data_IF_054879229733
#
_entry.id   IF_054879229733
#
_cell.length_a   1.000
_cell.length_b   1.000
_cell.length_c   1.000
_cell.angle_alpha   90.00
_cell.angle_beta   90.00
_cell.angle_gamma   90.00
#
_symmetry.space_group_name_H-M   'P 1'
#
loop_
_entity.id
_entity.type
_entity.pdbx_description
1 polymer ?
#
# COMPACT_ATOMS: atom_id res chain seq x y z
N UNK A 1 18.14 -4.06 -12.26
CA UNK A 1 17.99 -3.04 -11.15
C UNK A 1 16.99 -3.47 -9.72
N UNK A 2 16.26 -4.48 -9.67
CA UNK A 2 15.75 -4.13 -8.66
C UNK A 2 16.11 -4.58 -7.29
N UNK A 3 17.08 -5.86 -7.76
CA UNK A 3 18.02 -6.31 -6.87
C UNK A 3 18.75 -5.27 -6.10
N UNK A 4 19.70 -3.90 -6.95
CA UNK A 4 20.38 -3.31 -6.58
C UNK A 4 19.58 -2.31 -5.31
N UNK A 5 18.46 -2.29 -5.81
CA UNK A 5 17.43 -1.53 -4.75
C UNK A 5 16.75 -2.11 -3.56
N UNK A 6 16.81 -3.46 -3.61
CA UNK A 6 16.55 -4.31 -2.57
C UNK A 6 17.83 -3.95 -1.58
N UNK A 7 18.88 -4.35 -1.79
CA UNK A 7 19.95 -4.69 -1.46
C UNK A 7 20.69 -3.06 -1.06
N UNK A 8 20.39 -2.18 -1.36
CA UNK A 8 20.58 -0.55 -0.99
C UNK A 8 19.44 -0.17 0.13
N UNK A 9 17.91 -0.77 -0.27
CA UNK A 9 17.24 -0.49 0.65
C UNK A 9 17.26 -1.43 2.23
N UNK A 10 17.44 -2.45 2.11
CA UNK A 10 18.80 -2.99 3.41
C UNK A 10 19.69 -2.44 4.00
N UNK A 11 20.71 -2.52 3.46
CA UNK A 11 22.05 -1.36 3.97
C UNK A 11 21.42 -0.22 4.33
N UNK A 12 20.70 0.43 3.80
CA UNK A 12 20.10 1.60 4.37
C UNK A 12 19.50 1.67 5.75
N UNK A 13 18.45 0.50 5.40
CA UNK A 13 17.56 0.27 6.75
C UNK A 13 19.26 -0.68 7.88
N UNK A 14 19.68 -1.17 7.92
CA UNK A 14 20.70 -1.87 8.83
C UNK A 14 21.50 -0.50 8.97
N UNK A 15 22.01 0.68 8.24
CA UNK A 15 22.65 1.55 8.96
C UNK A 15 22.12 2.34 9.84
N UNK A 16 20.45 2.73 9.14
CA UNK A 16 19.84 3.40 10.35
C UNK A 16 19.30 2.88 11.49
N UNK A 17 19.18 1.26 11.18
CA UNK A 17 19.55 0.58 12.99
C UNK A 17 20.05 0.88 13.59
N UNK A 18 21.59 0.76 13.28
CA UNK A 18 22.75 0.77 14.44
C UNK A 18 22.90 2.19 14.60
N UNK A 19 22.59 3.08 13.32
CA UNK A 19 22.78 4.33 14.21
C UNK A 19 21.58 4.64 15.28
N UNK A 20 20.58 4.18 15.03
CA UNK A 20 19.31 4.60 16.11
C UNK A 20 19.65 3.78 17.37
N UNK A 21 20.41 2.82 17.19
CA UNK A 21 20.36 2.12 18.33
C UNK A 21 22.04 2.63 19.23
N UNK A 22 22.82 3.66 18.59
CA UNK A 22 23.64 3.82 19.58
C UNK A 22 23.44 5.77 19.61
N UNK A 23 22.15 6.04 19.47
CA UNK A 23 21.79 7.49 20.09
C UNK A 23 20.63 7.11 20.94
N UNK A 24 21.35 7.54 22.47
CA UNK A 24 20.79 8.07 23.62
C UNK A 24 19.59 9.04 23.45
N UNK A 25 19.59 9.90 22.31
CA UNK A 25 17.89 10.39 21.72
C UNK A 25 16.64 9.72 21.51
N UNK A 26 17.19 8.94 20.86
CA UNK A 26 16.10 7.71 20.79
C UNK A 26 15.42 6.94 22.29
N UNK A 27 16.27 7.32 23.33
CA UNK A 27 15.09 6.15 23.86
C UNK A 27 13.92 6.81 24.84
N UNK A 28 13.36 8.22 24.52
CA UNK A 28 12.56 8.91 24.71
C UNK A 28 11.14 8.58 24.02
N UNK A 29 10.04 8.05 24.62
CA UNK A 29 8.83 7.79 24.13
C UNK A 29 8.01 9.07 22.94
N UNK A 30 7.96 10.08 23.44
CA UNK A 30 8.50 11.28 22.28
C UNK A 30 9.03 10.82 20.80
N UNK A 31 10.08 10.76 20.65
CA UNK A 31 11.44 10.40 19.71
C UNK A 31 10.56 8.93 19.11
N UNK A 32 10.38 8.26 19.52
CA UNK A 32 9.79 6.77 19.40
C UNK A 32 8.61 7.14 18.67
N UNK A 33 7.50 8.09 18.84
CA UNK A 33 6.49 8.27 18.31
C UNK A 33 6.51 8.40 16.79
N UNK A 34 7.42 10.03 16.75
CA UNK A 34 8.03 10.97 15.76
C UNK A 34 8.40 9.75 14.51
N UNK A 35 9.00 8.64 15.41
CA UNK A 35 9.75 8.11 14.17
C UNK A 35 8.91 6.53 13.89
N UNK A 36 8.09 6.61 14.26
CA UNK A 36 6.86 5.76 13.51
C UNK A 36 5.98 6.30 12.42
N UNK A 37 5.27 7.89 13.03
CA UNK A 37 4.67 8.58 11.92
C UNK A 37 5.59 8.71 10.63
N UNK A 38 6.76 9.09 10.78
CA UNK A 38 7.92 9.50 9.93
C UNK A 38 7.81 7.66 9.44
N UNK A 39 8.22 6.89 9.37
CA UNK A 39 8.20 6.06 8.26
C UNK A 39 6.79 5.40 7.92
N UNK A 40 5.71 5.67 8.53
CA UNK A 40 4.86 5.40 8.03
C UNK A 40 4.14 6.26 7.00
N UNK A 41 4.36 7.29 7.37
CA UNK A 41 3.86 8.61 6.55
C UNK A 41 5.01 8.49 5.57
N UNK A 42 6.17 8.56 5.43
CA UNK A 42 6.91 8.56 4.55
C UNK A 42 6.81 7.38 3.19
N UNK A 43 6.32 6.10 3.78
CA UNK A 43 5.89 4.79 3.15
C UNK A 43 4.63 4.87 2.30
N UNK A 44 3.38 5.97 2.86
CA UNK A 44 2.32 5.89 2.38
C UNK A 44 2.66 7.18 1.50
N UNK A 45 3.30 8.36 1.92
CA UNK A 45 3.67 9.44 0.86
C UNK A 45 4.55 8.69 -0.28
N UNK A 46 5.46 7.38 -0.68
CA UNK A 46 6.03 7.51 -1.76
C UNK A 46 4.81 6.35 -2.30
N UNK A 47 4.07 5.52 -1.69
CA UNK A 47 3.08 4.64 -3.07
C UNK A 47 1.96 5.70 -3.59
N UNK A 48 2.01 6.80 -2.23
CA UNK A 48 0.90 7.56 -3.17
C UNK A 48 1.40 8.28 -4.58
N UNK A 49 2.82 8.99 -4.20
CA UNK A 49 3.27 9.44 -5.59
C UNK A 49 3.32 8.50 -6.38
N UNK A 50 4.19 7.09 -6.57
CA UNK A 50 4.56 6.22 -6.91
C UNK A 50 3.08 5.77 -7.85
N UNK A 51 2.24 5.42 -7.52
CA UNK A 51 0.85 4.64 -7.62
C UNK A 51 0.36 5.99 -9.02
N UNK A 52 0.03 7.38 -8.58
CA UNK A 52 0.03 8.56 -9.13
C UNK A 52 0.37 8.56 -10.52
N UNK A 53 1.90 8.33 -10.22
CA UNK A 53 2.57 8.59 -11.66
C UNK A 53 2.90 7.46 -12.46
N UNK A 54 2.57 6.48 -12.13
CA UNK A 54 2.28 5.15 -12.57
C UNK A 54 1.25 4.62 -12.91
N UNK A 55 1.14 4.24 -14.51
CA UNK A 55 -0.04 3.78 -14.64
C UNK A 55 -0.25 2.32 -14.58
N UNK A 56 0.75 1.36 -14.33
CA UNK A 56 0.87 0.09 -14.03
C UNK A 56 0.63 -0.72 -16.06
N UNK A 57 0.47 -2.22 -15.44
CA UNK A 57 -0.09 -2.72 -16.62
C UNK A 57 -1.56 -2.34 -17.07
N UNK A 58 -1.52 -1.81 -18.53
CA UNK A 58 -2.69 -0.86 -18.89
C UNK A 58 -3.79 -2.10 -18.96
N UNK A 59 -3.64 -3.69 -19.26
CA UNK A 59 -4.74 -4.61 -19.35
C UNK A 59 -5.54 -4.75 -17.87
N UNK A 60 -4.71 -4.74 -16.96
CA UNK A 60 -5.16 -4.66 -16.02
C UNK A 60 -6.29 -3.73 -15.02
N UNK A 61 -5.24 -3.02 -15.31
CA UNK A 61 -6.13 -1.72 -14.92
C UNK A 61 -7.64 -0.75 -15.75
N UNK A 62 -7.48 -1.38 -17.11
CA UNK A 62 -8.48 -1.26 -17.59
C UNK A 62 -9.26 -2.03 -17.12
N UNK A 63 -9.28 -3.32 -16.83
CA UNK A 63 -10.21 -4.04 -16.28
C UNK A 63 -10.69 -3.56 -15.16
N UNK A 64 -9.82 -3.50 -14.04
CA UNK A 64 -10.62 -3.13 -12.80
C UNK A 64 -11.35 -1.76 -12.57
N UNK A 65 -10.79 -0.81 -13.65
CA UNK A 65 -11.63 0.27 -14.14
C UNK A 65 -13.15 0.31 -14.39
N UNK A 66 -13.26 -0.72 -15.57
CA UNK A 66 -14.14 -1.12 -16.13
C UNK A 66 -14.87 -2.28 -14.92
N UNK A 67 -14.62 -2.90 -14.35
CA UNK A 67 -15.52 -3.64 -13.46
C UNK A 67 -16.25 -2.45 -12.17
N UNK A 68 -15.16 -1.73 -11.95
CA UNK A 68 -15.65 -0.76 -10.57
C UNK A 68 -16.80 0.23 -11.38
N UNK A 69 -16.82 0.60 -12.45
CA UNK A 69 -18.34 1.32 -13.28
C UNK A 69 -19.19 0.16 -13.45
N UNK A 70 -19.36 -0.82 -13.83
CA UNK A 70 -20.71 -2.19 -14.31
C UNK A 70 -20.98 -2.39 -12.95
N UNK A 71 -19.90 -2.66 -11.55
CA UNK A 71 -20.78 -3.10 -10.31
C UNK A 71 -21.40 -2.04 -9.48
N UNK A 72 -20.89 -0.77 -9.70
CA UNK A 72 -21.13 0.45 -9.56
C UNK A 72 -22.99 1.10 -10.08
N UNK A 73 -22.65 0.65 -11.36
CA UNK A 73 -24.24 1.30 -12.40
C UNK A 73 -25.09 -0.02 -12.24
N UNK A 74 -24.91 -1.82 -12.69
CA UNK A 74 -25.57 -2.67 -12.41
C UNK A 74 -25.70 -3.28 -11.02
N UNK A 75 -25.04 -2.65 -9.97
CA UNK A 75 -25.05 -3.57 -8.61
C UNK A 75 -24.55 -4.82 -8.77
N UNK A 76 -24.26 -5.38 -7.27
CA UNK A 76 -23.56 -6.51 -7.04
C UNK A 76 -24.05 -7.49 -7.25
N UNK A 77 -25.83 -7.54 -7.53
CA UNK A 77 -26.60 -8.62 -7.82
C UNK A 77 -26.60 -9.28 -9.48
N UNK A 78 -26.33 -8.02 -10.52
CA UNK A 78 -26.29 -8.02 -11.57
C UNK A 78 -24.38 -8.23 -12.20
N UNK A 79 -23.51 -8.47 -11.70
CA UNK A 79 -22.03 -7.95 -11.58
C UNK A 79 -21.72 -9.01 -12.86
N UNK A 80 -22.10 -10.75 -12.94
CA UNK A 80 -21.52 -11.61 -13.32
C UNK A 80 -22.43 -11.80 -14.67
N UNK A 81 -21.65 -11.69 -15.66
CA UNK A 81 -22.39 -12.35 -16.78
C UNK A 81 -21.74 -12.99 -17.63
N UNK A 82 -22.25 -13.72 -18.45
CA UNK A 82 -21.67 -14.59 -19.55
C UNK A 82 -21.14 -13.76 -20.67
N UNK A 83 -21.34 -12.60 -20.67
CA UNK A 83 -20.90 -11.84 -21.52
C UNK A 83 -19.55 -11.20 -20.87
N UNK A 84 -19.36 -11.16 -19.98
CA UNK A 84 -17.87 -10.50 -19.48
C UNK A 84 -17.10 -11.26 -19.09
N UNK A 85 -15.87 -10.61 -19.41
CA UNK A 85 -14.37 -11.56 -18.44
C UNK A 85 -14.17 -11.06 -17.50
N UNK A 86 -14.84 -11.72 -16.23
CA UNK A 86 -14.07 -11.21 -15.00
C UNK A 86 -13.69 -12.99 -14.17
N UNK A 87 -12.53 -12.70 -13.92
CA UNK A 87 -11.23 -13.94 -13.55
C UNK A 87 -11.07 -13.39 -11.66
N UNK A 88 -11.70 -12.35 -11.43
CA UNK A 88 -11.83 -12.08 -9.58
C UNK A 88 -13.10 -12.85 -8.90
N UNK A 89 -12.73 -13.18 -7.77
CA UNK A 89 -13.51 -14.06 -6.58
C UNK A 89 -14.76 -12.54 -6.18
N UNK A 90 -15.63 -12.83 -5.75
CA UNK A 90 -17.02 -11.60 -5.43
C UNK A 90 -16.73 -10.69 -4.11
N UNK A 91 -15.66 -11.26 -3.05
CA UNK A 91 -15.24 -10.24 -2.37
C UNK A 91 -14.44 -8.70 -2.60
N UNK A 92 -13.60 -9.17 -3.76
CA UNK A 92 -12.78 -7.92 -4.33
C UNK A 92 -13.78 -7.34 -5.29
N UNK A 93 -14.82 -7.53 -5.87
CA UNK A 93 -15.91 -6.60 -6.54
C UNK A 93 -16.60 -5.53 -5.42
N UNK A 94 -16.96 -6.03 -3.93
CA UNK A 94 -17.00 -4.99 -2.94
C UNK A 94 -16.55 -3.40 -3.20
N UNK A 95 -15.13 -4.46 -2.67
CA UNK A 95 -13.95 -2.99 -2.94
C UNK A 95 -13.99 -2.06 -4.16
N UNK A 96 -14.21 -2.54 -5.32
CA UNK A 96 -14.50 -1.67 -6.42
C UNK A 96 -15.92 -1.33 -6.75
N UNK A 97 -16.98 -2.15 -6.39
CA UNK A 97 -18.29 -1.23 -5.79
C UNK A 97 -17.93 0.12 -5.07
N UNK A 98 -17.11 0.28 -3.84
CA UNK A 98 -16.77 1.47 -3.25
C UNK A 98 -16.07 2.12 -3.80
N UNK A 99 -15.26 2.13 -4.68
CA UNK A 99 -13.98 2.79 -5.66
C UNK A 99 -15.46 3.46 -6.87
N UNK A 100 -16.35 2.24 -7.52
CA UNK A 100 -17.05 3.31 -8.42
C UNK A 100 -17.73 4.58 -7.82
N UNK A 101 -18.67 4.10 -6.40
CA UNK A 101 -19.11 4.80 -5.52
C UNK A 101 -18.24 5.99 -5.26
N UNK A 102 -17.02 5.99 -4.92
CA UNK A 102 -16.17 7.10 -4.59
C UNK A 102 -16.14 7.79 -5.83
N UNK A 103 -15.51 7.42 -6.66
CA UNK A 103 -15.62 8.06 -8.18
C UNK A 103 -16.62 8.59 -8.62
N UNK A 104 -17.70 8.48 -8.72
CA UNK A 104 -19.12 9.13 -9.26
C UNK A 104 -19.30 10.15 -8.43
N UNK A 105 -19.08 10.32 -6.66
CA UNK A 105 -19.20 11.45 -5.81
C UNK A 105 -18.47 12.30 -6.08
N UNK A 106 -17.33 11.84 -6.27
CA UNK A 106 -16.35 12.62 -6.44
C UNK A 106 -15.98 13.84 -8.15
N UNK A 107 -16.99 13.03 -8.84
CA UNK A 107 -16.89 13.40 -10.13
C UNK A 107 -15.85 13.39 -11.06
N UNK A 108 -14.80 12.04 -10.56
CA UNK A 108 -13.39 11.65 -11.30
C UNK A 108 -13.47 10.84 -12.34
N UNK A 109 -12.96 11.97 -13.74
CA UNK A 109 -13.22 11.17 -14.90
C UNK A 109 -12.56 10.12 -14.87
N UNK A 110 -13.19 9.29 -15.68
CA UNK A 110 -12.97 7.60 -16.19
C UNK A 110 -11.36 7.82 -16.83
N UNK A 111 -10.62 6.49 -16.09
CA UNK A 111 -9.52 6.60 -16.41
C UNK A 111 -8.57 7.70 -16.02
N UNK A 112 -9.37 8.39 -15.51
CA UNK A 112 -7.77 9.57 -15.15
C UNK A 112 -6.50 9.09 -14.12
N UNK A 113 -5.61 9.94 -13.86
CA UNK A 113 -4.56 9.52 -12.48
C UNK A 113 -5.02 9.11 -11.32
N UNK A 114 -6.24 10.12 -10.99
CA UNK A 114 -6.77 9.79 -9.94
C UNK A 114 -7.74 8.79 -10.10
N UNK A 115 -8.57 8.22 -10.72
CA UNK A 115 -8.94 7.11 -11.08
C UNK A 115 -8.18 5.78 -10.92
N UNK A 116 -7.16 5.73 -11.30
CA UNK A 116 -6.09 4.91 -11.54
C UNK A 116 -5.67 4.57 -10.11
N UNK A 117 -5.18 6.19 -9.41
CA UNK A 117 -4.91 5.53 -8.24
C UNK A 117 -5.91 5.28 -7.10
N UNK A 118 -7.00 5.63 -7.45
CA UNK A 118 -7.93 4.95 -6.21
C UNK A 118 -8.51 3.43 -6.31
N UNK A 119 -7.86 3.06 -7.55
CA UNK A 119 -7.65 1.71 -7.75
C UNK A 119 -6.34 0.50 -6.97
N UNK A 120 -5.62 1.94 -7.00
CA UNK A 120 -4.46 1.29 -6.05
C UNK A 120 -4.41 1.63 -4.64
N UNK A 121 -5.45 2.13 -4.19
CA UNK A 121 -5.60 2.29 -2.61
C UNK A 121 -5.87 1.73 -1.80
N UNK A 122 -6.70 0.45 -2.21
CA UNK A 122 -6.83 -0.83 -1.23
C UNK A 122 -5.58 -1.53 -0.89
N UNK A 123 -4.85 -2.14 -1.89
CA UNK A 123 -3.52 -2.70 -2.07
C UNK A 123 -2.43 -1.85 -0.96
N UNK A 124 -2.38 -0.79 -1.12
CA UNK A 124 -1.77 0.16 -0.55
C UNK A 124 -2.08 -0.13 1.17
N UNK A 125 -2.96 0.62 0.98
CA UNK A 125 -4.21 0.74 2.82
C UNK A 125 -3.22 -0.69 3.33
N UNK A 126 -3.81 -1.75 2.57
CA UNK A 126 -3.23 -3.18 3.01
C UNK A 126 -1.75 -3.36 3.02
N UNK A 127 -1.15 -3.06 2.51
CA UNK A 127 0.38 -2.56 2.60
C UNK A 127 0.93 -2.04 4.32
N UNK A 128 0.16 -0.87 4.31
CA UNK A 128 0.44 -0.21 5.09
C UNK A 128 0.10 -0.63 6.56
N UNK A 129 -1.23 -1.43 6.52
CA UNK A 129 -2.26 -2.14 7.69
C UNK A 129 -0.64 -3.52 7.75
N UNK A 130 0.11 -4.00 7.12
CA UNK A 130 0.28 -5.32 7.47
C UNK A 130 1.20 -4.64 8.24
N UNK A 131 2.54 -3.70 7.61
CA UNK A 131 3.46 -3.00 7.92
C UNK A 131 3.15 -3.02 9.47
N UNK A 132 2.14 -2.20 9.74
CA UNK A 132 1.67 -1.66 11.57
C UNK A 132 1.38 -3.63 12.01
N UNK A 133 0.98 -4.20 11.47
CA UNK A 133 0.81 -5.30 12.10
C UNK A 133 2.41 -5.86 12.31
N UNK A 134 3.03 -5.73 11.28
CA UNK A 134 4.45 -6.35 11.65
C UNK A 134 4.90 -6.04 13.36
N UNK A 135 4.96 -4.24 12.98
CA UNK A 135 5.77 -3.54 14.34
C UNK A 135 4.87 -4.33 15.35
N UNK A 136 3.36 -4.25 15.67
CA UNK A 136 2.51 -4.75 16.37
C UNK A 136 2.94 -5.97 17.39
N UNK A 137 3.12 -7.16 16.44
CA UNK A 137 3.20 -8.38 16.61
C UNK A 137 4.77 -8.55 17.19
N UNK A 138 5.97 -7.79 16.76
CA UNK A 138 7.16 -8.24 17.02
C UNK A 138 7.15 -7.53 18.55
N UNK A 139 6.72 -6.26 18.88
CA UNK A 139 6.68 -5.50 20.03
C UNK A 139 5.82 -6.43 21.31
N UNK A 140 4.80 -6.93 21.10
CA UNK A 140 3.43 -7.16 21.45
C UNK A 140 3.77 -8.71 22.19
N UNK A 141 4.33 -9.56 21.33
CA UNK A 141 4.36 -11.63 21.29
C UNK A 141 5.94 -11.51 21.36
N UNK A 142 6.85 -10.96 20.78
CA UNK A 142 8.06 -11.13 20.27
C UNK A 142 8.69 -10.68 21.37
N UNK A 143 8.41 -9.93 21.78
CA UNK A 143 9.23 -9.00 23.73
C UNK A 143 10.27 -8.25 22.35
N UNK A 144 10.11 -7.40 21.36
CA UNK A 144 11.17 -6.99 20.65
C UNK A 144 10.70 -5.52 21.17
N UNK A 145 12.18 -4.53 21.48
CA UNK A 145 12.07 -3.25 21.34
C UNK A 145 11.33 -2.82 20.56
N UNK A 146 10.79 -1.40 21.08
CA UNK A 146 10.28 -0.59 19.83
C UNK A 146 10.97 -0.49 18.88
N UNK A 147 12.28 0.09 18.99
CA UNK A 147 13.11 -0.05 17.71
C UNK A 147 13.40 -1.06 16.98
N UNK A 148 12.86 -2.05 17.70
CA UNK A 148 13.32 -3.56 16.61
C UNK A 148 11.73 -3.55 15.73
N UNK A 149 11.30 -3.25 16.14
CA UNK A 149 9.40 -3.56 15.73
C UNK A 149 9.33 -2.43 14.51
N UNK A 150 10.43 -1.11 15.15
CA UNK A 150 9.63 -0.25 14.05
C UNK A 150 11.07 -0.51 12.84
N UNK A 151 11.91 -1.06 12.96
CA UNK A 151 12.96 -1.62 11.78
C UNK A 151 12.30 -2.72 10.84
N UNK A 152 11.58 -4.00 11.91
CA UNK A 152 11.04 -5.45 11.46
C UNK A 152 10.20 -4.43 10.11
N UNK A 153 8.62 -3.49 10.43
CA UNK A 153 7.94 -2.67 9.90
C UNK A 153 8.52 -2.22 8.62
N UNK A 154 9.73 -1.76 8.93
CA UNK A 154 9.86 -0.36 7.63
C UNK A 154 11.19 -1.66 6.54
N UNK A 155 11.76 -2.76 7.24
CA UNK A 155 12.16 -3.62 6.08
C UNK A 155 10.87 -4.19 5.08
N UNK A 156 9.62 -4.63 6.08
CA UNK A 156 8.75 -4.50 5.05
C UNK A 156 8.19 -3.42 4.31
N UNK A 157 8.10 -2.20 4.90
CA UNK A 157 7.55 -1.40 4.22
C UNK A 157 8.43 -0.57 2.69
N UNK A 158 9.39 -0.63 3.10
CA UNK A 158 10.82 -0.40 2.00
C UNK A 158 11.19 -1.22 0.81
N UNK A 159 10.31 -2.11 1.36
CA UNK A 159 10.59 -3.25 0.29
C UNK A 159 10.55 -3.40 -0.86
N UNK A 160 11.22 -3.35 -2.26
CA UNK A 160 10.92 -2.93 -3.56
C UNK A 160 9.68 -4.19 -4.20
N UNK A 161 9.99 -4.91 -3.93
CA UNK A 161 9.02 -5.53 -4.32
C UNK A 161 7.22 -5.49 -3.76
N UNK A 162 7.22 -4.98 -2.59
CA UNK A 162 5.85 -5.03 -2.01
C UNK A 162 5.40 -3.87 -2.28
N UNK A 163 6.16 -2.28 -2.56
CA UNK A 163 5.99 -0.91 -3.26
C UNK A 163 5.49 -1.23 -4.50
N UNK A 164 6.29 -1.95 -5.61
CA UNK A 164 5.81 -2.22 -6.95
C UNK A 164 4.65 -3.15 -6.66
N UNK A 165 4.54 -3.73 -6.06
CA UNK A 165 3.40 -4.36 -6.33
C UNK A 165 2.17 -3.95 -5.85
N UNK A 166 1.94 -3.04 -4.94
CA UNK A 166 0.81 -2.39 -4.29
C UNK A 166 0.97 -0.84 -5.36
N UNK A 167 1.54 0.02 -5.70
CA UNK A 167 1.86 1.19 -6.39
C UNK A 167 2.10 1.29 -7.85
N UNK A 168 2.56 -0.23 -8.59
CA UNK A 168 3.35 0.46 -9.77
C UNK A 168 2.69 -0.65 -10.91
N UNK A 169 1.85 -1.47 -9.77
CA UNK A 169 1.36 -2.55 -11.45
C UNK A 169 0.58 -1.72 -12.00
#
# INVERSE_FOLDING_TARGET
>A
MIHLFALLSLLLCGVCYTGFQNSSHFRNTGSRRSLLLLVFGSALLLRLLLAYTTHGFSNDIACFAAWADRIFTLGPGQFYSAEMFTDYPPGFMYVLYLIGALRSLLQIPYYSDLHILLLKLPAILCDIACGFLLYREAVKRLHFSDLQGIFAASAYLFQPAVILNSSCW
#
